data_IF_181844658338
#
_entry.id   IF_181844658338
#
_cell.length_a   1.000
_cell.length_b   1.000
_cell.length_c   1.000
_cell.angle_alpha   90.00
_cell.angle_beta   90.00
_cell.angle_gamma   90.00
#
_symmetry.space_group_name_H-M   'P 1'
#
loop_
_entity.id
_entity.type
_entity.pdbx_description
1 polymer ?
#
# COMPACT_ATOMS: atom_id res chain seq x y z
N UNK A 1 15.71 24.85 16.60
CA UNK A 1 14.31 24.06 15.67
C UNK A 1 14.76 22.67 15.02
N UNK A 2 14.18 21.97 15.37
CA UNK A 2 14.71 20.30 15.15
C UNK A 2 14.48 20.41 13.39
N UNK A 3 15.21 19.90 12.37
CA UNK A 3 15.06 19.74 10.95
C UNK A 3 13.90 18.58 11.00
N UNK A 4 13.03 18.70 9.63
CA UNK A 4 11.84 17.65 9.70
C UNK A 4 12.62 16.03 9.57
N UNK A 5 13.54 15.97 9.40
CA UNK A 5 14.29 14.46 9.08
C UNK A 5 14.60 14.09 10.65
N UNK A 6 15.14 14.76 11.57
CA UNK A 6 15.22 14.64 12.55
C UNK A 6 14.32 14.49 13.80
N UNK A 7 13.00 15.21 13.64
CA UNK A 7 12.04 15.17 14.41
C UNK A 7 10.90 13.68 13.81
N UNK A 8 10.73 13.86 12.62
CA UNK A 8 10.29 12.39 12.35
C UNK A 8 11.22 10.91 12.38
N UNK A 9 12.22 10.83 12.43
CA UNK A 9 13.56 10.50 12.96
C UNK A 9 13.37 9.69 14.41
N UNK A 10 13.18 10.66 15.48
CA UNK A 10 13.08 10.48 17.06
C UNK A 10 11.39 10.26 17.10
N UNK A 11 10.37 10.54 16.58
CA UNK A 11 9.53 9.86 16.40
C UNK A 11 8.87 8.32 15.90
N UNK A 12 9.85 7.95 14.96
CA UNK A 12 10.00 6.99 14.66
C UNK A 12 10.64 6.03 15.40
N UNK A 13 11.97 6.20 16.38
CA UNK A 13 12.58 5.41 17.21
C UNK A 13 11.48 4.92 18.37
N UNK A 14 10.74 5.42 18.78
CA UNK A 14 9.83 4.98 20.08
C UNK A 14 8.54 4.53 19.28
N UNK A 15 8.20 4.51 17.82
CA UNK A 15 6.79 3.45 17.53
C UNK A 15 7.16 2.50 17.45
N UNK A 16 6.59 1.59 18.04
CA UNK A 16 6.85 -0.04 17.27
C UNK A 16 5.49 -0.43 16.61
N UNK A 17 5.85 -1.74 15.57
CA UNK A 17 4.87 -2.44 15.38
C UNK A 17 3.69 -2.95 16.28
N UNK A 18 2.27 -3.02 15.85
CA UNK A 18 1.35 -3.90 16.98
C UNK A 18 1.31 -5.14 16.74
N UNK A 19 0.79 -5.56 17.60
CA UNK A 19 0.67 -7.34 18.20
C UNK A 19 0.70 -7.56 17.07
N UNK A 20 0.88 -9.05 16.27
CA UNK A 20 0.18 -9.93 15.42
C UNK A 20 -0.86 -10.76 15.92
N UNK A 21 -2.21 -10.81 15.00
CA UNK A 21 -2.89 -11.71 14.70
C UNK A 21 -3.16 -12.87 13.70
N UNK A 22 -3.94 -13.47 14.20
CA UNK A 22 -3.86 -14.84 13.05
C UNK A 22 -5.19 -14.52 11.90
N UNK A 23 -5.36 -14.24 10.78
CA UNK A 23 -6.62 -13.75 10.12
C UNK A 23 -7.23 -14.89 9.01
N UNK A 24 -8.26 -14.26 8.87
CA UNK A 24 -8.86 -15.57 7.07
C UNK A 24 -8.14 -15.03 6.26
N UNK A 25 -7.90 -15.58 5.09
CA UNK A 25 -7.43 -14.71 4.11
C UNK A 25 -8.33 -14.43 3.33
N UNK A 26 -9.53 -14.19 3.03
CA UNK A 26 -10.41 -13.70 2.85
C UNK A 26 -10.62 -12.80 3.26
N UNK A 27 -10.26 -11.81 4.13
CA UNK A 27 -10.51 -10.59 5.15
C UNK A 27 -9.21 -9.74 5.70
N UNK A 28 -7.97 -11.05 4.83
CA UNK A 28 -6.59 -10.29 5.32
C UNK A 28 -6.11 -9.03 3.95
N UNK A 29 -6.91 -8.56 3.01
CA UNK A 29 -6.82 -7.53 2.57
C UNK A 29 -6.15 -6.74 3.42
N UNK A 30 -5.43 -5.58 2.38
CA UNK A 30 -4.96 -4.81 2.95
C UNK A 30 -3.83 -4.48 4.39
N UNK A 31 -4.04 -5.92 4.94
CA UNK A 31 -2.86 -6.08 6.12
C UNK A 31 -1.98 -6.24 5.51
N UNK A 32 -0.42 -5.83 6.82
CA UNK A 32 0.65 -6.41 6.25
C UNK A 32 1.20 -7.45 7.22
N UNK A 33 1.40 -8.64 6.28
CA UNK A 33 1.91 -9.86 6.72
C UNK A 33 3.06 -9.82 7.94
N UNK A 34 3.43 -10.42 8.96
CA UNK A 34 4.06 -10.73 10.07
C UNK A 34 5.08 -11.41 9.70
N UNK A 35 5.11 -12.36 8.90
CA UNK A 35 6.05 -13.57 8.72
C UNK A 35 6.50 -13.73 7.31
N UNK A 36 7.70 -14.68 7.04
CA UNK A 36 7.48 -15.12 6.09
C UNK A 36 7.36 -16.16 5.17
N UNK A 37 6.55 -16.31 4.25
CA UNK A 37 5.90 -17.60 3.65
C UNK A 37 6.75 -17.88 2.52
N UNK A 38 7.01 -19.34 2.78
CA UNK A 38 7.63 -20.13 2.02
C UNK A 38 6.75 -21.19 1.49
N UNK A 39 6.99 -21.67 0.34
CA UNK A 39 6.07 -22.88 -0.46
C UNK A 39 6.32 -23.90 -0.38
N UNK A 40 5.67 -24.36 0.09
CA UNK A 40 5.20 -25.92 1.03
C UNK A 40 4.81 -27.18 -0.36
N UNK A 41 4.67 -26.60 -1.20
CA UNK A 41 4.57 -27.25 -2.79
C UNK A 41 4.88 -26.64 -4.45
N UNK A 42 5.14 -27.45 -5.05
CA UNK A 42 5.27 -26.43 -6.25
C UNK A 42 4.25 -25.93 -7.03
N UNK A 43 4.53 -24.99 -7.48
CA UNK A 43 3.40 -24.44 -8.44
C UNK A 43 4.04 -24.31 -10.06
N UNK A 44 3.83 -25.32 -10.89
CA UNK A 44 2.27 -25.89 -10.78
C UNK A 44 2.96 -27.54 -10.40
N UNK A 45 1.91 -27.89 -9.51
CA UNK A 45 2.43 -29.19 -8.49
C UNK A 45 2.64 -30.24 -9.23
N UNK A 46 2.61 -30.40 -10.66
CA UNK A 46 3.11 -31.09 -11.54
C UNK A 46 2.86 -30.73 -13.17
N UNK A 47 3.67 -31.47 -14.35
CA UNK A 47 3.75 -31.43 -15.38
C UNK A 47 2.25 -31.35 -16.15
N UNK A 48 2.16 -30.01 -16.81
CA UNK A 48 0.98 -30.05 -17.80
C UNK A 48 0.90 -29.38 -18.63
N UNK A 49 -0.06 -29.63 -19.82
CA UNK A 49 0.04 -28.79 -20.94
C UNK A 49 -0.62 -27.55 -21.08
N UNK A 50 0.31 -26.67 -21.74
CA UNK A 50 0.24 -25.51 -21.72
C UNK A 50 -0.75 -24.71 -23.11
N UNK A 51 -1.36 -26.01 -23.94
CA UNK A 51 -2.21 -25.79 -25.07
C UNK A 51 -3.32 -27.14 -24.87
N UNK A 52 -4.51 -26.72 -25.68
CA UNK A 52 -5.11 -27.77 -26.06
C UNK A 52 -4.73 -28.73 -27.39
N UNK A 53 -4.74 -29.65 -27.18
CA UNK A 53 -4.05 -30.26 -28.31
C UNK A 53 -3.93 -32.02 -27.91
N UNK A 54 -2.66 -32.71 -28.50
CA UNK A 54 -2.32 -33.92 -28.01
C UNK A 54 -0.96 -34.17 -27.94
N UNK A 55 -0.81 -34.47 -26.74
CA UNK A 55 0.35 -35.46 -25.73
C UNK A 55 1.08 -36.29 -26.59
N UNK A 56 2.21 -36.18 -26.65
CA UNK A 56 3.49 -36.87 -27.69
C UNK A 56 4.47 -37.21 -27.28
N UNK A 57 4.81 -38.20 -27.67
CA UNK A 57 6.47 -38.30 -28.11
C UNK A 57 7.30 -37.44 -29.15
N UNK A 58 7.62 -36.03 -29.08
CA UNK A 58 8.26 -35.53 -29.90
C UNK A 58 9.07 -36.34 -30.74
N UNK A 59 9.68 -37.51 -30.88
CA UNK A 59 10.58 -37.62 -31.62
C UNK A 59 9.46 -38.29 -32.71
N UNK A 60 8.47 -38.90 -32.72
CA UNK A 60 7.50 -39.59 -32.82
C UNK A 60 6.70 -38.90 -34.28
N UNK A 61 6.99 -37.75 -34.00
CA UNK A 61 6.49 -36.14 -34.61
C UNK A 61 7.43 -35.57 -35.44
N UNK A 62 8.37 -35.82 -35.26
CA UNK A 62 9.63 -34.87 -35.76
C UNK A 62 9.68 -34.63 -37.05
N UNK A 63 8.89 -35.55 -38.21
CA UNK A 63 9.03 -35.08 -39.19
C UNK A 63 8.10 -34.79 -39.93
N UNK A 64 6.93 -34.56 -39.24
CA UNK A 64 5.48 -34.29 -39.64
C UNK A 64 5.29 -33.03 -40.25
N UNK A 65 4.53 -33.29 -41.73
CA UNK A 65 4.46 -31.42 -42.61
C UNK A 65 3.37 -31.73 -42.75
N UNK A 66 2.59 -30.91 -43.45
CA UNK A 66 1.37 -30.47 -44.67
C UNK A 66 1.16 -31.42 -45.65
N UNK A 67 2.66 -31.90 -46.37
CA UNK A 67 2.74 -32.68 -47.28
C UNK A 67 2.88 -33.95 -46.91
N UNK A 68 3.28 -34.77 -45.84
CA UNK A 68 3.64 -35.62 -44.64
C UNK A 68 3.08 -35.92 -43.84
N UNK A 69 1.46 -35.92 -43.20
CA UNK A 69 1.50 -35.86 -42.25
C UNK A 69 1.51 -37.11 -41.25
N UNK A 70 1.60 -37.14 -39.98
CA UNK A 70 2.08 -38.35 -38.89
C UNK A 70 0.70 -39.07 -37.98
N UNK A 71 0.20 -40.12 -38.69
CA UNK A 71 -0.74 -40.62 -37.58
C UNK A 71 -0.24 -41.56 -36.71
N UNK A 72 -1.13 -40.88 -35.28
CA UNK A 72 -1.20 -41.28 -34.20
C UNK A 72 -2.19 -42.09 -33.95
N UNK A 73 -2.25 -43.92 -32.35
CA UNK A 73 -3.53 -43.91 -32.07
C UNK A 73 -4.12 -43.34 -31.09
N UNK A 74 -4.95 -42.46 -30.66
CA UNK A 74 -5.30 -41.60 -29.39
C UNK A 74 -5.92 -42.53 -28.78
N UNK A 75 -4.77 -42.97 -27.25
CA UNK A 75 -5.39 -43.63 -26.21
C UNK A 75 -6.41 -43.44 -25.16
N UNK A 76 -6.40 -41.97 -25.45
CA UNK A 76 -7.26 -41.51 -24.16
C UNK A 76 -7.72 -39.84 -24.25
N UNK A 77 -8.27 -39.67 -23.48
CA UNK A 77 -8.78 -38.11 -23.67
C UNK A 77 -8.41 -37.40 -22.07
N UNK A 78 -7.57 -36.52 -21.57
CA UNK A 78 -7.18 -36.32 -20.42
C UNK A 78 -7.80 -34.71 -20.42
N UNK A 79 -8.80 -34.59 -19.58
CA UNK A 79 -9.41 -33.18 -19.25
C UNK A 79 -8.77 -32.64 -17.97
N UNK A 80 -8.47 -31.02 -17.60
CA UNK A 80 -8.01 -30.62 -16.81
C UNK A 80 -9.03 -31.26 -15.51
N UNK A 81 -8.02 -31.62 -14.48
CA UNK A 81 -8.68 -31.92 -13.16
C UNK A 81 -8.94 -33.88 -12.64
N UNK A 82 -8.46 -34.17 -13.79
CA UNK A 82 -8.14 -36.06 -14.03
C UNK A 82 -6.78 -35.72 -14.37
N UNK A 83 -6.09 -37.17 -13.45
CA UNK A 83 -5.06 -38.10 -13.65
C UNK A 83 -4.95 -39.04 -15.10
N UNK A 84 -4.07 -38.68 -16.04
CA UNK A 84 -3.82 -39.63 -16.80
C UNK A 84 -4.14 -41.61 -16.39
N UNK A 85 -4.57 -41.94 -16.94
CA UNK A 85 -4.49 -43.65 -16.69
C UNK A 85 -3.88 -44.51 -17.49
N UNK A 86 -3.36 -43.83 -18.99
CA UNK A 86 -2.58 -44.48 -19.73
C UNK A 86 -1.40 -44.13 -19.91
N UNK A 87 0.04 -45.13 -20.57
CA UNK A 87 0.96 -44.66 -20.50
C UNK A 87 1.38 -44.49 -22.55
N UNK A 88 1.99 -43.68 -22.44
CA UNK A 88 2.02 -43.25 -24.41
C UNK A 88 3.65 -44.19 -24.70
N UNK A 89 3.12 -44.84 -25.46
CA UNK A 89 4.46 -45.41 -26.51
C UNK A 89 4.52 -44.86 -27.72
N UNK A 90 5.32 -45.53 -28.87
CA UNK A 90 5.72 -45.06 -29.86
C UNK A 90 4.19 -45.18 -30.83
N UNK A 91 3.72 -44.09 -31.40
CA UNK A 91 2.85 -44.21 -32.90
C UNK A 91 2.06 -43.65 -31.63
N UNK A 92 1.39 -43.42 -30.60
CA UNK A 92 0.44 -43.42 -29.51
C UNK A 92 0.34 -41.85 -29.44
N UNK A 93 -0.57 -41.10 -28.73
CA UNK A 93 -1.28 -39.76 -28.27
C UNK A 93 -2.18 -39.66 -27.11
N UNK A 94 -2.13 -38.95 -26.49
CA UNK A 94 -3.23 -38.57 -25.85
C UNK A 94 -3.76 -37.31 -26.18
N UNK A 95 -5.01 -37.26 -26.08
CA UNK A 95 -5.98 -35.73 -26.26
C UNK A 95 -5.49 -35.44 -24.93
N UNK A 96 -5.64 -34.00 -24.82
CA UNK A 96 -5.07 -32.91 -23.72
C UNK A 96 -5.67 -32.14 -23.66
N UNK A 97 -6.34 -31.30 -22.55
CA UNK A 97 -6.42 -30.00 -22.77
C UNK A 97 -5.55 -29.09 -21.84
N UNK A 98 -5.38 -27.73 -21.69
CA UNK A 98 -4.62 -26.72 -21.31
C UNK A 98 -4.99 -26.83 -19.69
N UNK A 99 -3.90 -27.40 -19.39
CA UNK A 99 -3.75 -27.51 -17.61
C UNK A 99 -4.10 -29.02 -17.08
N UNK A 100 -4.45 -29.85 -17.71
CA UNK A 100 -4.29 -30.99 -17.49
C UNK A 100 -2.90 -31.86 -17.72
N UNK A 101 -2.72 -33.18 -16.70
CA UNK A 101 -1.29 -33.70 -16.55
C UNK A 101 -1.06 -34.22 -17.49
N UNK A 102 0.07 -33.90 -17.85
CA UNK A 102 0.73 -34.68 -18.85
C UNK A 102 1.44 -36.20 -18.49
N UNK A 103 0.29 -37.25 -19.97
CA UNK A 103 1.03 -38.58 -19.16
C UNK A 103 2.45 -38.83 -19.26
N UNK A 104 2.63 -40.00 -18.63
CA UNK A 104 3.95 -40.69 -18.54
C UNK A 104 4.19 -41.23 -20.01
N UNK A 105 5.36 -41.15 -20.51
CA UNK A 105 5.95 -41.24 -21.81
C UNK A 105 5.55 -40.35 -22.84
N UNK A 106 4.93 -39.06 -22.96
CA UNK A 106 4.81 -38.13 -23.18
C UNK A 106 5.56 -36.84 -23.21
N UNK A 107 6.14 -36.22 -24.02
CA UNK A 107 6.94 -35.28 -24.24
C UNK A 107 7.01 -34.08 -24.69
N UNK A 108 6.14 -33.66 -25.32
CA UNK A 108 5.90 -32.61 -25.67
C UNK A 108 4.00 -32.99 -26.27
N UNK A 109 3.65 -31.02 -26.60
CA UNK A 109 2.20 -31.25 -26.79
C UNK A 109 2.13 -30.32 -28.05
N UNK A 110 1.44 -31.08 -29.50
CA UNK A 110 1.19 -30.91 -30.33
C UNK A 110 -0.19 -29.79 -30.37
N UNK A 111 -0.37 -28.66 -30.73
CA UNK A 111 -1.64 -28.02 -30.68
C UNK A 111 -2.97 -28.52 -31.81
N UNK A 112 -3.73 -28.20 -31.21
CA UNK A 112 -5.70 -29.26 -32.08
C UNK A 112 -4.84 -28.55 -33.34
N UNK A 113 -4.57 -27.05 -33.32
CA UNK A 113 -5.08 -26.12 -34.73
C UNK A 113 -4.42 -27.20 -35.94
N UNK A 114 -2.95 -27.70 -35.52
CA UNK A 114 -2.12 -28.17 -36.56
C UNK A 114 -2.06 -29.78 -36.62
N UNK A 115 -3.44 -30.45 -36.10
CA UNK A 115 -4.04 -31.36 -36.00
C UNK A 115 -5.49 -32.26 -36.71
N UNK A 116 -5.33 -32.99 -37.18
CA UNK A 116 -7.24 -33.76 -37.50
C UNK A 116 -7.23 -34.61 -37.05
N UNK A 117 -8.57 -34.70 -35.48
CA UNK A 117 -9.33 -36.06 -35.48
C UNK A 117 -9.68 -36.98 -36.48
N UNK A 118 -9.32 -38.21 -36.69
CA UNK A 118 -9.52 -39.53 -37.59
C UNK A 118 -10.33 -40.62 -37.10
N UNK A 119 -11.47 -40.48 -36.06
CA UNK A 119 -12.09 -41.94 -35.08
C UNK A 119 -11.00 -41.59 -34.03
N UNK A 120 -10.29 -43.08 -33.80
CA UNK A 120 -9.47 -43.62 -32.70
C UNK A 120 -8.22 -42.86 -32.89
N UNK A 121 -7.87 -42.09 -34.15
CA UNK A 121 -6.32 -41.37 -34.77
C UNK A 121 -6.62 -40.35 -34.58
N UNK A 122 -5.31 -39.69 -34.83
CA UNK A 122 -4.95 -38.30 -35.13
C UNK A 122 -4.04 -38.15 -36.31
N UNK A 123 -4.16 -37.07 -36.81
CA UNK A 123 -3.09 -36.53 -37.62
C UNK A 123 -2.53 -35.80 -37.77
N UNK A 124 -1.55 -35.81 -37.47
CA UNK A 124 -0.20 -34.37 -37.32
C UNK A 124 0.24 -33.81 -38.50
N UNK A 125 0.27 -32.26 -38.36
CA UNK A 125 0.81 -31.75 -39.70
C UNK A 125 1.94 -30.78 -39.64
N UNK A 126 2.62 -30.59 -38.17
CA UNK A 126 3.53 -29.86 -38.43
C UNK A 126 4.19 -30.80 -37.13
N UNK A 127 5.21 -30.40 -37.28
CA UNK A 127 6.75 -31.49 -35.64
C UNK A 127 6.58 -30.13 -34.58
N UNK A 128 7.00 -31.16 -33.75
CA UNK A 128 6.81 -30.27 -32.50
C UNK A 128 8.01 -30.91 -32.00
N UNK A 129 8.99 -29.67 -31.14
CA UNK A 129 10.64 -30.13 -30.14
C UNK A 129 9.98 -30.64 -28.79
N UNK A 130 10.89 -31.24 -28.39
CA UNK A 130 11.00 -31.76 -26.97
C UNK A 130 10.48 -30.91 -25.78
N UNK A 131 9.48 -31.14 -25.18
CA UNK A 131 9.03 -29.94 -23.54
C UNK A 131 8.14 -29.33 -24.13
N UNK A 132 8.41 -28.70 -26.04
CA UNK A 132 7.11 -28.01 -26.35
C UNK A 132 5.73 -27.76 -25.75
N UNK A 133 5.54 -26.76 -25.76
CA UNK A 133 3.92 -26.54 -25.08
C UNK A 133 3.45 -27.43 -23.35
N UNK A 134 4.57 -27.90 -22.61
CA UNK A 134 4.96 -28.52 -21.52
C UNK A 134 5.02 -27.03 -20.48
N UNK A 135 4.02 -27.18 -19.26
CA UNK A 135 4.73 -26.10 -17.72
C UNK A 135 5.06 -27.62 -17.46
N UNK A 136 5.92 -27.02 -16.78
CA UNK A 136 6.82 -28.03 -15.61
C UNK A 136 6.63 -27.78 -14.20
N UNK A 137 6.56 -28.82 -13.23
CA UNK A 137 6.13 -28.71 -12.07
C UNK A 137 7.05 -27.70 -11.46
N UNK A 138 6.78 -26.71 -10.67
CA UNK A 138 7.67 -25.88 -9.98
C UNK A 138 8.43 -25.00 -11.05
N UNK A 139 7.92 -24.62 -11.60
CA UNK A 139 8.52 -23.77 -13.07
C UNK A 139 8.08 -22.46 -12.64
N UNK A 140 6.88 -22.24 -11.48
CA UNK A 140 6.58 -20.78 -11.61
C UNK A 140 7.23 -20.51 -9.57
N UNK A 141 6.97 -21.79 -8.89
CA UNK A 141 7.81 -21.71 -7.50
C UNK A 141 7.99 -22.84 -7.08
N UNK A 142 9.15 -23.34 -6.57
CA UNK A 142 9.61 -24.23 -6.17
C UNK A 142 9.16 -24.33 -4.51
N UNK A 143 9.23 -26.02 -3.96
CA UNK A 143 8.89 -25.93 -2.64
C UNK A 143 10.16 -25.44 -1.91
N UNK A 144 9.89 -24.56 -0.94
CA UNK A 144 10.87 -24.48 -0.20
C UNK A 144 11.48 -22.44 -0.68
N UNK A 145 10.93 -22.26 -1.88
CA UNK A 145 11.23 -20.82 -1.86
C UNK A 145 10.15 -19.29 -1.15
N UNK A 146 11.20 -18.82 -0.66
CA UNK A 146 10.73 -17.22 -0.02
C UNK A 146 9.56 -17.19 -1.01
N UNK A 147 7.95 -16.68 -0.95
CA UNK A 147 7.31 -16.30 -2.22
C UNK A 147 6.77 -14.93 -1.50
N UNK A 148 6.71 -14.97 -0.50
CA UNK A 148 6.18 -13.48 0.02
C UNK A 148 7.04 -13.45 1.52
N UNK A 149 7.62 -12.42 1.23
CA UNK A 149 8.23 -11.42 2.75
C UNK A 149 7.69 -11.60 3.65
N UNK A 150 7.71 -11.17 4.88
CA UNK A 150 7.35 -10.22 6.10
C UNK A 150 7.21 -8.82 5.65
N UNK A 151 6.22 -7.88 6.22
CA UNK A 151 6.37 -6.79 5.65
C UNK A 151 5.96 -6.23 4.34
N UNK A 152 5.47 -7.47 3.91
CA UNK A 152 4.31 -7.19 2.21
C UNK A 152 3.38 -7.13 3.13
N UNK A 153 2.41 -6.16 2.29
CA UNK A 153 1.11 -5.43 2.21
C UNK A 153 0.32 -6.85 1.22
N UNK A 154 -0.75 -7.13 1.45
CA UNK A 154 -1.52 -8.21 0.92
C UNK A 154 -2.51 -7.42 -0.06
N UNK A 155 -1.97 -6.86 -0.97
CA UNK A 155 -2.81 -6.90 -2.60
C UNK A 155 -3.43 -8.40 -2.84
N UNK A 156 -4.53 -7.70 -3.90
CA UNK A 156 -5.22 -9.20 -4.75
C UNK A 156 -4.26 -10.08 -5.21
N UNK A 157 -3.02 -9.63 -5.68
CA UNK A 157 -1.97 -10.68 -6.21
C UNK A 157 -1.10 -11.64 -5.16
N UNK A 158 -0.76 -10.89 -4.13
CA UNK A 158 -0.38 -11.64 -2.72
C UNK A 158 -1.73 -12.54 -2.38
N UNK A 159 -2.97 -12.73 -1.76
CA UNK A 159 -4.18 -12.97 -1.10
C UNK A 159 -3.84 -14.63 -2.44
N UNK A 160 -4.36 -14.23 -3.85
CA UNK A 160 -4.71 -15.14 -5.12
C UNK A 160 -2.94 -15.99 -4.65
N UNK A 161 -2.00 -15.50 -4.37
CA UNK A 161 -0.47 -16.50 -4.46
C UNK A 161 -1.01 -17.43 -2.66
N UNK A 162 -1.35 -17.01 -2.25
CA UNK A 162 -1.26 -17.34 -0.84
C UNK A 162 -2.57 -18.54 -0.60
N UNK A 163 -3.23 -18.73 -1.62
CA UNK A 163 -4.92 -19.27 -1.83
C UNK A 163 -4.27 -20.56 -2.56
N UNK A 164 -3.00 -20.22 -3.84
CA UNK A 164 -3.13 -21.39 -4.67
C UNK A 164 -1.23 -22.61 -3.40
N UNK A 165 -1.14 -21.41 -2.62
CA UNK A 165 -0.08 -22.11 -1.42
C UNK A 165 -1.38 -22.83 -0.14
N UNK A 166 -2.80 -23.13 -0.83
CA UNK A 166 -3.31 -23.74 0.37
C UNK A 166 -2.94 -23.16 1.66
N UNK A 167 -2.78 -21.57 2.21
CA UNK A 167 -2.94 -21.31 3.42
C UNK A 167 -4.04 -20.47 3.39
N UNK A 168 -5.39 -20.95 4.27
CA UNK A 168 -6.64 -20.46 4.78
C UNK A 168 -6.22 -19.31 5.81
N UNK A 169 -5.26 -19.08 6.56
CA UNK A 169 -5.01 -18.22 7.50
C UNK A 169 -4.09 -17.69 7.20
N UNK A 170 -3.53 -16.67 7.68
CA UNK A 170 -2.23 -15.84 7.72
C UNK A 170 -1.91 -14.84 8.71
N UNK A 171 -0.73 -15.07 9.08
CA UNK A 171 -0.25 -13.68 10.38
C UNK A 171 -0.24 -12.22 9.95
N UNK A 172 -0.83 -11.31 10.36
CA UNK A 172 -0.70 -10.10 10.06
C UNK A 172 -0.81 -9.16 11.42
N UNK A 173 -0.19 -7.87 10.95
CA UNK A 173 -0.30 -6.97 12.03
C UNK A 173 -1.66 -6.24 12.50
N UNK A 174 -1.88 -6.06 13.83
CA UNK A 174 -3.51 -5.25 13.89
C UNK A 174 -3.03 -4.10 13.04
N UNK A 175 -4.23 -3.50 12.49
CA UNK A 175 -4.80 -2.22 12.26
C UNK A 175 -4.46 -1.42 12.97
N UNK A 176 -3.79 -0.48 13.18
CA UNK A 176 -4.03 0.63 14.19
C UNK A 176 -5.63 1.59 14.59
N UNK A 177 -6.30 1.39 15.48
CA UNK A 177 -7.13 2.47 16.05
C UNK A 177 -6.87 3.58 16.14
N UNK A 178 -7.22 5.17 15.60
CA UNK A 178 -6.43 5.80 16.25
C UNK A 178 -7.50 7.02 16.36
N UNK A 179 -7.70 7.58 17.69
CA UNK A 179 -8.40 8.05 17.92
C UNK A 179 -8.21 9.83 17.45
N UNK A 180 -9.11 10.42 17.27
CA UNK A 180 -8.97 11.79 16.39
C UNK A 180 -9.94 12.47 17.62
N UNK A 181 -9.43 13.88 17.85
CA UNK A 181 -10.32 14.83 18.36
C UNK A 181 -9.93 16.39 18.22
N UNK A 182 -10.66 17.29 17.74
CA UNK A 182 -10.87 18.65 18.47
C UNK A 182 -10.66 19.39 18.82
N UNK A 183 -9.86 20.17 19.20
CA UNK A 183 -10.26 21.07 20.63
C UNK A 183 -10.27 22.59 20.05
N UNK A 184 -10.92 22.88 20.96
CA UNK A 184 -11.09 24.71 20.84
C UNK A 184 -12.98 24.95 20.87
N UNK A 185 -12.83 26.19 21.93
CA UNK A 185 -14.49 26.60 21.78
C UNK A 185 -14.66 27.35 20.96
N UNK A 186 -14.04 27.75 19.76
CA UNK A 186 -14.11 28.20 18.53
C UNK A 186 -14.97 27.28 17.51
N UNK A 187 -14.86 26.38 18.05
CA UNK A 187 -15.02 25.12 16.90
C UNK A 187 -16.98 24.89 17.05
N UNK A 188 -17.38 24.82 15.49
CA UNK A 188 -18.57 24.19 16.17
C UNK A 188 -19.07 22.77 14.66
N UNK A 189 -19.61 22.02 15.46
CA UNK A 189 -19.72 20.52 14.23
C UNK A 189 -20.92 20.82 12.99
N UNK A 190 -20.18 19.87 12.16
CA UNK A 190 -21.39 20.28 10.91
C UNK A 190 -22.71 20.20 11.07
N UNK A 191 -23.53 20.70 10.49
CA UNK A 191 -25.04 20.64 10.76
C UNK A 191 -25.71 21.48 11.24
N UNK A 192 -24.89 22.03 12.27
CA UNK A 192 -24.94 23.10 13.20
C UNK A 192 -25.16 24.53 12.63
N UNK A 193 -26.16 25.67 13.03
CA UNK A 193 -25.80 26.71 12.55
C UNK A 193 -24.65 27.39 12.96
N UNK A 194 -24.34 28.28 12.50
CA UNK A 194 -22.83 28.93 12.27
C UNK A 194 -22.72 30.17 13.46
N UNK A 195 -22.29 30.28 14.54
CA UNK A 195 -22.78 31.55 15.52
C UNK A 195 -21.69 32.88 14.90
N UNK A 196 -22.05 33.77 15.13
CA UNK A 196 -20.40 34.71 14.90
C UNK A 196 -19.20 34.29 15.91
N UNK A 197 -18.30 34.79 14.92
CA UNK A 197 -16.45 34.33 16.03
C UNK A 197 -16.68 33.05 15.86
N UNK A 198 -17.47 31.84 15.28
CA UNK A 198 -17.08 30.72 15.24
C UNK A 198 -16.81 30.47 13.95
N UNK A 199 -16.03 28.86 13.58
CA UNK A 199 -15.76 28.41 12.58
C UNK A 199 -15.95 26.70 12.55
N UNK A 200 -15.81 26.21 11.07
CA UNK A 200 -16.46 24.52 11.26
C UNK A 200 -15.43 23.89 11.59
N UNK A 201 -15.55 22.60 12.29
CA UNK A 201 -14.49 22.06 12.39
C UNK A 201 -13.73 20.80 11.60
N UNK A 202 -13.23 21.02 10.22
CA UNK A 202 -13.12 20.64 9.36
C UNK A 202 -11.27 19.74 9.53
N UNK A 203 -10.95 20.02 10.60
CA UNK A 203 -9.55 19.58 10.68
C UNK A 203 -9.72 17.90 11.13
N UNK A 204 -10.36 17.65 12.12
CA UNK A 204 -11.42 16.11 12.88
C UNK A 204 -11.48 15.33 11.11
N UNK A 205 -12.21 15.90 10.69
CA UNK A 205 -13.05 15.19 9.40
C UNK A 205 -11.69 14.94 7.61
N UNK A 206 -10.83 15.68 7.76
CA UNK A 206 -9.66 15.50 7.01
C UNK A 206 -8.82 14.65 7.68
N UNK A 207 -8.57 14.68 8.92
CA UNK A 207 -7.50 13.60 9.91
C UNK A 207 -8.19 12.25 9.74
N UNK A 208 -9.45 12.68 10.32
CA UNK A 208 -9.84 10.96 10.01
C UNK A 208 -10.17 10.42 8.66
N UNK A 209 -9.88 10.76 7.27
CA UNK A 209 -10.23 10.38 6.24
C UNK A 209 -8.19 9.91 5.85
N UNK A 210 -7.13 10.57 6.83
CA UNK A 210 -6.29 10.66 6.35
C UNK A 210 -5.63 9.47 6.56
N UNK A 211 -6.57 9.21 8.27
CA UNK A 211 -5.83 7.91 8.73
C UNK A 211 -6.45 6.58 8.09
N UNK A 212 -7.76 7.01 7.41
CA UNK A 212 -8.46 5.64 6.63
C UNK A 212 -7.41 5.70 5.33
N UNK A 213 -6.88 5.91 4.32
CA UNK A 213 -6.01 6.54 3.57
C UNK A 213 -4.73 5.48 3.72
N UNK A 214 -4.22 5.83 5.25
CA UNK A 214 -2.84 5.33 5.82
C UNK A 214 -2.99 3.87 6.26
N UNK A 215 -4.32 2.97 5.79
CA UNK A 215 -4.73 1.85 5.77
C UNK A 215 -5.32 1.68 7.68
N UNK A 216 -5.45 2.48 8.15
CA UNK A 216 -5.66 2.71 9.79
C UNK A 216 -7.16 2.88 10.09
N UNK A 217 -7.81 2.66 11.21
CA UNK A 217 -9.28 2.57 11.32
C UNK A 217 -9.03 3.79 12.49
N UNK A 218 -9.99 5.22 12.03
CA UNK A 218 -10.00 6.47 13.24
C UNK A 218 -10.98 6.20 13.79
N UNK A 219 -11.52 6.59 15.16
CA UNK A 219 -12.15 6.29 16.00
C UNK A 219 -12.41 8.10 16.10
N UNK A 220 -13.71 9.14 15.77
CA UNK A 220 -13.85 10.09 15.61
C UNK A 220 -14.35 10.37 17.28
N UNK A 221 -13.65 11.06 18.12
CA UNK A 221 -14.01 11.50 19.45
C UNK A 221 -14.70 12.71 19.98
N UNK A 222 -14.92 13.36 18.47
CA UNK A 222 -15.44 14.74 18.74
C UNK A 222 -14.94 15.86 19.10
N UNK A 223 -15.11 17.05 19.58
CA UNK A 223 -14.72 18.30 20.07
C UNK A 223 -14.71 18.56 21.27
N UNK A 224 -13.33 18.86 21.78
CA UNK A 224 -12.99 18.79 23.37
C UNK A 224 -12.69 20.18 23.60
N UNK A 225 -13.55 20.80 24.74
CA UNK A 225 -13.98 22.12 24.82
C UNK A 225 -12.56 22.56 25.53
N UNK A 226 -12.16 23.87 25.53
CA UNK A 226 -11.05 24.26 26.15
C UNK A 226 -11.65 24.56 28.05
N UNK A 227 -11.51 23.40 28.42
CA UNK A 227 -11.40 23.02 30.06
C UNK A 227 -10.58 22.10 30.03
N UNK A 228 -9.99 21.89 30.81
CA UNK A 228 -9.03 21.30 31.52
C UNK A 228 -9.75 19.74 31.72
N UNK A 229 -10.59 19.98 32.58
CA UNK A 229 -11.24 18.64 33.39
C UNK A 229 -11.57 17.65 31.95
N UNK A 230 -12.33 18.41 31.42
CA UNK A 230 -13.15 17.30 30.65
C UNK A 230 -12.44 17.04 29.25
N UNK A 231 -11.60 17.62 28.66
CA UNK A 231 -10.11 17.76 27.54
C UNK A 231 -10.16 16.23 28.20
N UNK A 232 -9.67 16.34 29.36
CA UNK A 232 -8.34 15.50 30.23
C UNK A 232 -9.24 14.05 29.86
N UNK A 233 -10.43 13.81 30.80
CA UNK A 233 -11.71 12.92 30.63
C UNK A 233 -11.83 12.66 28.81
N UNK A 234 -11.76 13.12 28.06
CA UNK A 234 -11.87 13.47 26.78
C UNK A 234 -10.57 12.39 26.12
N UNK A 235 -9.24 12.75 26.41
CA UNK A 235 -8.63 11.82 26.07
C UNK A 235 -7.90 10.88 26.53
N UNK A 236 -8.37 10.61 28.11
CA UNK A 236 -8.02 9.23 28.65
C UNK A 236 -8.52 8.56 27.76
N UNK A 237 -10.20 8.28 27.50
CA UNK A 237 -11.14 7.53 27.08
C UNK A 237 -10.72 7.50 25.33
N UNK A 238 -10.29 8.53 24.89
CA UNK A 238 -9.92 8.31 23.89
C UNK A 238 -8.73 7.20 23.27
N UNK A 239 -7.58 7.32 24.94
CA UNK A 239 -6.84 5.98 24.61
C UNK A 239 -7.69 4.78 25.33
N UNK A 240 -8.06 4.65 26.35
CA UNK A 240 -8.53 3.76 26.80
C UNK A 240 -9.13 2.87 25.11
N UNK A 241 -9.83 3.59 24.17
CA UNK A 241 -10.17 2.88 22.98
C UNK A 241 -9.20 2.44 21.62
N UNK A 242 -8.33 3.42 22.18
CA UNK A 242 -7.49 3.73 20.38
C UNK A 242 -6.15 3.24 21.20
N UNK A 243 -5.18 2.72 19.78
CA UNK A 243 -3.39 2.59 19.43
C UNK A 243 -2.73 3.41 19.69
N UNK A 244 -3.73 4.98 19.38
CA UNK A 244 -2.96 6.16 19.51
C UNK A 244 -4.36 7.29 19.31
N UNK A 245 -3.67 8.32 19.75
CA UNK A 245 -4.28 9.66 19.82
C UNK A 245 -3.69 10.94 18.87
N UNK A 246 -4.48 11.39 18.09
CA UNK A 246 -4.02 12.93 17.20
C UNK A 246 -5.39 13.53 18.15
N UNK A 247 -4.90 15.05 18.21
CA UNK A 247 -5.69 15.97 18.86
C UNK A 247 -5.23 17.36 18.13
N UNK A 248 -6.23 17.62 17.04
CA UNK A 248 -6.12 18.97 16.41
C UNK A 248 -6.69 20.45 16.96
N UNK A 249 -5.48 21.47 17.12
CA UNK A 249 -5.12 22.66 17.74
C UNK A 249 -4.74 22.49 18.89
N UNK A 250 -4.59 23.66 20.40
CA UNK A 250 -4.08 23.58 21.49
C UNK A 250 -2.90 23.28 21.23
N UNK A 251 -1.54 23.58 20.78
CA UNK A 251 -0.45 22.93 20.58
C UNK A 251 0.27 24.35 20.46
N UNK A 252 -0.16 25.43 19.90
CA UNK A 252 0.70 26.36 20.15
C UNK A 252 1.14 27.21 20.94
N UNK A 253 2.07 28.46 20.45
CA UNK A 253 2.85 29.30 21.64
C UNK A 253 1.73 29.66 22.77
N UNK A 254 0.85 30.05 22.64
CA UNK A 254 -0.22 30.46 23.75
C UNK A 254 0.22 29.63 25.41
N UNK A 255 0.10 31.55 26.17
CA UNK A 255 -0.04 30.63 27.70
C UNK A 255 -0.80 29.70 28.42
N UNK A 256 -1.95 30.40 27.95
CA UNK A 256 -3.42 29.30 28.36
C UNK A 256 -3.29 28.36 26.94
N UNK A 257 -2.89 27.42 27.17
CA UNK A 257 -3.27 26.12 26.49
C UNK A 257 -3.30 24.51 26.91
N UNK A 258 -4.90 24.68 27.38
CA UNK A 258 -5.48 23.61 27.99
C UNK A 258 -4.72 22.48 27.47
N UNK A 259 -4.71 22.21 26.02
CA UNK A 259 -4.25 20.90 25.49
C UNK A 259 -3.01 20.38 25.78
N UNK A 260 -1.68 21.51 26.31
CA UNK A 260 -0.74 20.83 26.82
C UNK A 260 -0.36 20.91 28.17
N UNK A 261 -1.47 21.67 29.10
CA UNK A 261 -1.38 21.25 30.36
C UNK A 261 -1.99 19.80 30.54
N UNK A 262 -3.07 19.19 29.65
CA UNK A 262 -3.56 17.96 30.15
C UNK A 262 -2.52 16.77 29.05
N UNK A 263 -2.16 16.76 28.04
CA UNK A 263 -1.06 16.56 27.52
C UNK A 263 0.04 15.98 28.74
N UNK A 264 0.53 17.55 29.06
CA UNK A 264 2.03 16.93 30.03
C UNK A 264 1.50 16.27 31.17
N UNK A 265 -0.15 16.20 31.60
CA UNK A 265 -0.36 14.99 32.90
C UNK A 265 -0.08 13.80 32.02
N UNK A 266 -0.56 13.22 31.04
CA UNK A 266 -1.07 12.40 30.47
C UNK A 266 0.21 11.04 30.12
N UNK A 267 1.26 12.16 29.98
CA UNK A 267 2.75 11.01 29.77
C UNK A 267 3.87 12.32 29.28
N UNK A 268 4.89 11.49 29.17
CA UNK A 268 5.86 12.60 27.91
C UNK A 268 6.04 13.02 27.48
N UNK A 269 5.71 14.31 26.78
CA UNK A 269 4.97 14.76 25.41
C UNK A 269 6.08 15.94 25.66
N UNK A 270 6.87 16.08 24.30
CA UNK A 270 7.56 16.71 23.72
C UNK A 270 6.81 18.51 22.90
N UNK A 271 6.82 19.29 23.39
CA UNK A 271 6.48 20.28 22.41
C UNK A 271 7.58 20.64 21.50
N UNK A 272 7.50 20.59 20.08
CA UNK A 272 8.68 20.88 19.52
C UNK A 272 8.43 21.96 18.40
N UNK A 273 9.45 22.71 17.76
CA UNK A 273 9.73 23.98 16.94
C UNK A 273 10.06 22.67 15.69
N UNK A 274 9.93 22.21 14.96
CA UNK A 274 10.11 22.04 13.44
C UNK A 274 10.72 22.90 12.61
N UNK A 275 11.59 22.84 12.11
CA UNK A 275 12.04 24.04 10.70
C UNK A 275 11.84 24.05 9.78
N UNK A 276 10.08 23.78 9.58
CA UNK A 276 9.03 23.17 8.38
C UNK A 276 8.25 24.84 8.08
N UNK A 277 7.61 24.66 7.23
CA UNK A 277 6.13 25.60 7.15
C UNK A 277 5.04 24.97 5.33
N UNK A 278 4.21 24.73 5.94
CA UNK A 278 3.37 25.13 7.46
C UNK A 278 3.47 24.07 8.34
N UNK A 279 3.22 24.43 9.78
CA UNK A 279 3.29 23.00 10.59
C UNK A 279 4.56 22.89 11.82
N UNK A 280 4.76 24.49 11.63
CA UNK A 280 5.96 24.58 13.09
C UNK A 280 6.31 24.14 14.08
N UNK A 281 4.77 24.38 14.88
CA UNK A 281 4.48 23.97 16.44
C UNK A 281 3.73 22.67 16.13
N UNK A 282 4.75 21.49 16.85
CA UNK A 282 3.80 19.87 17.34
C UNK A 282 4.25 19.62 18.52
N UNK A 283 2.92 18.87 18.73
CA UNK A 283 3.27 17.69 20.22
C UNK A 283 3.66 16.40 20.10
N UNK A 284 4.60 15.56 20.80
CA UNK A 284 4.74 14.31 20.69
C UNK A 284 5.29 13.67 21.62
N UNK A 285 4.16 12.88 21.71
CA UNK A 285 4.72 11.90 23.10
C UNK A 285 3.91 10.79 23.26
N UNK A 286 4.35 9.56 24.27
CA UNK A 286 3.93 8.29 24.91
C UNK A 286 3.07 8.57 25.97
N UNK A 287 1.88 8.18 26.01
CA UNK A 287 0.77 8.09 27.18
C UNK A 287 0.73 6.55 27.56
N UNK A 288 0.55 5.73 28.25
CA UNK A 288 0.44 4.58 28.31
C UNK A 288 0.96 3.57 27.57
N UNK A 289 1.95 3.63 26.84
CA UNK A 289 2.25 3.23 26.00
C UNK A 289 2.33 3.42 24.34
N UNK A 290 1.26 4.27 24.83
CA UNK A 290 0.41 4.68 23.19
C UNK A 290 0.89 6.32 22.86
N UNK A 291 1.52 6.15 21.50
CA UNK A 291 1.75 7.67 20.36
C UNK A 291 0.68 8.65 20.90
N UNK A 292 1.11 9.62 20.91
CA UNK A 292 -0.35 10.76 20.80
C UNK A 292 0.48 11.98 20.20
N UNK A 293 0.06 12.40 19.20
CA UNK A 293 0.46 13.48 18.33
C UNK A 293 -0.60 14.76 18.47
N UNK A 294 -0.20 15.61 18.65
CA UNK A 294 -0.52 17.04 18.62
C UNK A 294 -0.14 17.61 17.29
N UNK A 295 -1.12 18.57 16.71
CA UNK A 295 -0.99 18.63 15.50
C UNK A 295 -1.60 20.55 15.50
N UNK A 296 -0.98 21.15 14.27
CA UNK A 296 -1.76 22.46 14.64
C UNK A 296 -3.57 23.28 14.32
N UNK A 297 -3.78 23.97 14.94
CA UNK A 297 -5.29 24.18 14.44
C UNK A 297 -5.89 24.83 13.19
N UNK A 298 -4.38 25.20 12.35
CA UNK A 298 -4.74 25.67 10.98
C UNK A 298 -4.51 24.69 10.34
N UNK A 299 -5.94 24.42 9.44
CA UNK A 299 -6.26 23.59 8.50
C UNK A 299 -4.95 22.29 7.66
N UNK A 300 -3.86 23.39 6.92
CA UNK A 300 -3.07 22.97 5.34
C UNK A 300 -2.18 22.46 6.73
N UNK A 301 -1.71 23.37 8.08
CA UNK A 301 -0.52 23.09 9.01
C UNK A 301 -1.09 21.51 9.46
N UNK A 302 -2.38 20.91 9.69
CA UNK A 302 -2.58 19.94 10.26
C UNK A 302 -2.56 18.60 9.72
N UNK A 303 -2.66 18.89 8.04
CA UNK A 303 -2.88 17.94 7.16
C UNK A 303 -1.61 17.53 6.50
N UNK A 304 -0.59 18.76 6.56
CA UNK A 304 0.44 18.57 6.02
C UNK A 304 1.35 17.75 6.91
N UNK A 305 1.22 18.07 8.27
CA UNK A 305 2.14 17.59 9.44
C UNK A 305 1.74 16.19 9.60
N UNK A 306 0.76 16.17 9.69
CA UNK A 306 -0.16 14.45 9.39
C UNK A 306 0.62 13.65 8.09
N UNK A 307 0.52 14.15 7.28
CA UNK A 307 1.20 13.43 5.60
C UNK A 307 3.13 12.75 6.28
N UNK A 308 3.11 14.25 7.03
CA UNK A 308 5.18 13.65 7.00
C UNK A 308 5.44 12.87 8.09
N UNK A 309 4.80 13.08 8.94
CA UNK A 309 4.69 12.47 10.60
C UNK A 309 3.99 11.85 11.25
N UNK A 310 2.80 12.12 11.37
CA UNK A 310 1.85 11.04 11.93
C UNK A 310 1.61 9.83 10.74
N UNK A 311 1.20 9.66 9.44
CA UNK A 311 1.35 8.86 8.56
C UNK A 311 2.56 8.03 8.59
N UNK A 312 3.79 8.30 8.60
CA UNK A 312 4.64 7.37 8.80
C UNK A 312 4.64 6.59 9.93
N UNK A 313 4.48 6.97 10.95
CA UNK A 313 4.39 6.29 12.25
C UNK A 313 3.33 5.56 12.27
N UNK A 314 2.27 5.45 12.05
CA UNK A 314 0.87 4.66 11.60
C UNK A 314 1.55 3.38 10.66
N UNK A 315 1.65 3.91 9.45
CA UNK A 315 2.49 3.04 8.90
C UNK A 315 3.25 2.08 9.74
N UNK A 316 4.26 2.48 10.37
CA UNK A 316 4.99 1.41 11.34
C UNK A 316 4.26 0.88 12.52
N UNK A 317 3.78 1.22 12.98
CA UNK A 317 2.57 0.69 13.67
C UNK A 317 2.01 -0.40 13.21
N UNK A 318 1.12 -0.19 11.81
CA UNK A 318 0.92 -1.50 11.13
C UNK A 318 1.40 -2.42 10.88
N UNK A 319 3.31 -2.03 10.56
CA UNK A 319 3.54 -3.20 10.31
C UNK A 319 4.50 -2.84 8.93
N UNK A 320 4.28 -1.65 8.16
CA UNK A 320 5.16 -1.33 7.16
C UNK A 320 6.58 -1.44 6.93
N UNK A 321 6.83 -1.71 6.25
CA UNK A 321 8.80 -1.70 5.69
C UNK A 321 8.77 -0.09 5.59
N UNK A 322 8.32 0.05 4.37
CA UNK A 322 8.43 1.62 3.47
C UNK A 322 7.08 2.61 3.98
N UNK A 323 7.76 3.47 4.55
CA UNK A 323 7.04 4.68 5.60
C UNK A 323 7.09 5.62 4.64
N UNK A 324 7.70 6.20 4.12
CA UNK A 324 7.64 7.43 3.26
C UNK A 324 6.95 7.45 2.26
N UNK A 325 6.02 8.19 1.20
CA UNK A 325 6.04 8.66 0.29
C UNK A 325 7.28 8.83 -0.72
N UNK A 326 7.27 8.37 -1.53
CA UNK A 326 8.23 8.32 -2.56
C UNK A 326 8.24 10.00 -3.25
N UNK A 327 9.70 10.16 -3.13
CA UNK A 327 9.92 11.81 -3.26
C UNK A 327 10.69 11.44 -4.96
N UNK A 328 10.52 12.72 -5.80
CA UNK A 328 11.30 12.45 -7.26
C UNK A 328 11.34 14.28 -7.91
N UNK A 329 12.14 14.55 -8.39
CA UNK A 329 12.64 15.86 -9.36
C UNK A 329 10.98 16.40 -10.20
N UNK A 330 10.97 17.34 -9.35
CA UNK A 330 9.86 17.84 -11.07
C UNK A 330 10.47 19.07 -11.00
N UNK A 331 10.26 19.61 -12.46
CA UNK A 331 10.62 21.07 -12.76
C UNK A 331 9.81 22.22 -12.53
N UNK A 332 10.10 23.61 -11.89
CA UNK A 332 9.03 24.31 -11.83
C UNK A 332 8.74 25.23 -13.23
N UNK A 333 7.01 25.45 -13.18
CA UNK A 333 6.43 26.08 -14.17
C UNK A 333 6.55 27.25 -13.92
N UNK A 334 6.99 27.79 -12.72
CA UNK A 334 6.77 28.95 -12.21
C UNK A 334 8.06 29.86 -11.48
N UNK A 335 8.38 30.73 -11.01
CA UNK A 335 9.46 31.75 -10.06
C UNK A 335 8.42 31.11 -8.83
N UNK A 336 9.28 30.72 -7.89
CA UNK A 336 8.66 30.57 -6.73
C UNK A 336 10.00 30.77 -5.60
N UNK A 337 9.37 31.75 -4.57
CA UNK A 337 10.36 32.06 -3.66
C UNK A 337 9.74 31.75 -1.86
N UNK A 338 11.01 31.43 -1.16
CA UNK A 338 10.89 30.74 0.03
C UNK A 338 11.47 32.18 0.80
N UNK A 339 11.17 33.13 1.51
CA UNK A 339 11.63 33.71 2.40
C UNK A 339 11.94 33.92 3.65
N UNK A 340 11.19 32.21 3.89
CA UNK A 340 11.20 32.19 5.54
C UNK A 340 12.64 31.09 5.81
N UNK A 341 13.00 31.09 7.18
CA UNK A 341 14.16 30.49 7.20
C UNK A 341 13.94 28.89 7.31
N UNK A 342 12.95 28.65 7.02
CA UNK A 342 12.55 26.75 7.64
C UNK A 342 12.25 26.47 6.05
N UNK A 343 12.58 25.05 5.71
CA UNK A 343 11.70 24.59 4.32
C UNK A 343 10.25 24.85 4.38
N UNK A 344 9.97 25.18 3.29
CA UNK A 344 8.61 25.15 3.07
C UNK A 344 8.08 24.24 2.02
N UNK A 345 6.98 23.17 2.60
CA UNK A 345 6.39 22.62 1.78
C UNK A 345 4.57 23.09 1.02
N UNK A 346 5.47 23.40 -0.18
CA UNK A 346 4.12 24.18 -1.12
C UNK A 346 3.32 23.45 -1.72
N UNK A 347 1.93 23.86 -1.72
CA UNK A 347 0.83 22.87 -1.94
C UNK A 347 0.61 23.24 -3.68
N UNK A 348 1.48 21.83 -5.08
CA UNK A 348 1.18 21.70 -6.02
C UNK A 348 0.75 20.92 -7.01
N UNK A 349 0.41 21.28 -8.16
CA UNK A 349 -0.21 20.64 -8.94
C UNK A 349 1.10 20.12 -10.01
N UNK A 350 1.19 18.93 -9.73
CA UNK A 350 2.09 18.01 -10.53
C UNK A 350 1.56 17.30 -11.82
N UNK A 351 2.23 17.35 -13.10
CA UNK A 351 1.73 16.90 -14.31
C UNK A 351 3.10 16.13 -15.05
N UNK A 352 2.69 15.07 -15.27
CA UNK A 352 3.77 14.32 -15.95
C UNK A 352 4.15 14.46 -17.29
N UNK A 353 4.75 14.72 -18.09
CA UNK A 353 4.82 15.41 -19.60
C UNK A 353 6.06 14.79 -20.63
N UNK A 354 5.76 13.78 -21.11
CA UNK A 354 7.16 12.68 -21.56
C UNK A 354 7.50 11.73 -20.03
N UNK A 355 9.04 12.07 -19.75
CA UNK A 355 9.86 11.38 -18.87
C UNK A 355 10.14 12.30 -17.45
N UNK A 356 9.64 13.27 -17.84
CA UNK A 356 10.00 14.42 -16.82
C UNK A 356 8.75 14.93 -16.27
N UNK A 357 8.41 15.00 -14.91
CA UNK A 357 7.68 15.85 -14.27
C UNK A 357 7.43 17.37 -13.98
N UNK A 358 6.31 18.24 -14.23
CA UNK A 358 6.33 19.90 -13.84
C UNK A 358 5.59 19.77 -12.92
N UNK A 359 5.97 21.19 -12.31
CA UNK A 359 4.61 21.78 -11.05
C UNK A 359 4.77 22.85 -10.83
N UNK A 360 3.41 23.09 -10.40
CA UNK A 360 3.02 25.01 -10.45
C UNK A 360 2.46 24.65 -9.21
N UNK A 361 2.64 25.96 -8.51
CA UNK A 361 1.94 25.65 -6.80
C UNK A 361 0.40 26.01 -6.81
N UNK A 362 -0.64 26.06 -6.19
CA UNK A 362 -2.01 26.13 -6.07
C UNK A 362 -2.06 27.75 -6.01
N UNK A 363 -1.49 28.67 -6.09
CA UNK A 363 -1.62 29.82 -5.39
C UNK A 363 -1.22 30.10 -4.29
N UNK A 364 -1.78 30.97 -3.64
CA UNK A 364 -1.53 31.45 -2.43
C UNK A 364 -1.58 30.39 -1.10
N UNK A 365 -0.39 30.37 -0.75
CA UNK A 365 0.70 29.17 0.19
C UNK A 365 -0.04 29.48 1.98
N UNK A 366 -0.95 30.41 1.83
CA UNK A 366 -1.23 30.16 3.97
C UNK A 366 -1.88 29.17 4.23
N UNK A 367 -1.53 29.04 5.17
CA UNK A 367 -1.92 27.80 6.29
C UNK A 367 -3.15 27.77 6.75
N UNK A 368 -4.03 28.58 6.57
CA UNK A 368 -5.47 28.28 6.51
C UNK A 368 -6.29 28.31 5.27
N UNK A 369 -5.68 28.20 4.55
CA UNK A 369 -6.30 28.36 2.73
C UNK A 369 -6.34 26.87 2.58
N UNK A 370 -6.99 26.54 3.24
CA UNK A 370 -7.75 24.43 2.74
C UNK A 370 -7.92 24.48 1.74
N UNK A 371 -8.59 24.77 0.74
CA UNK A 371 -8.45 25.16 -0.80
C UNK A 371 -7.67 24.87 -1.74
N UNK A 372 -5.95 25.48 -0.86
CA UNK A 372 -5.15 25.13 -1.85
C UNK A 372 -4.75 23.66 -1.83
N UNK A 373 -5.14 22.65 -0.53
CA UNK A 373 -5.45 21.57 -1.26
C UNK A 373 -6.12 20.69 -1.95
N UNK A 374 -7.06 21.03 -1.72
CA UNK A 374 -8.09 20.38 -2.78
C UNK A 374 -7.67 20.82 -4.09
N UNK A 375 -6.79 21.50 -4.46
CA UNK A 375 -6.20 21.92 -5.38
C UNK A 375 -5.29 21.53 -6.26
N UNK A 376 -4.33 20.93 -5.40
CA UNK A 376 -3.16 20.08 -5.36
C UNK A 376 -3.09 18.58 -5.47
N UNK A 377 -2.43 18.07 -5.80
CA UNK A 377 -1.94 16.59 -5.72
C UNK A 377 -0.73 16.67 -5.50
N UNK A 378 0.30 17.19 -4.78
CA UNK A 378 1.07 16.93 -4.55
C UNK A 378 1.91 18.51 -3.70
N UNK A 379 2.90 17.87 -3.01
CA UNK A 379 4.05 19.02 -2.29
C UNK A 379 5.19 19.17 -2.97
N UNK A 380 5.87 20.29 -3.41
CA UNK A 380 6.92 20.69 -3.89
C UNK A 380 7.68 21.49 -2.34
N UNK A 381 9.13 20.81 -2.36
CA UNK A 381 9.88 20.72 -1.10
C UNK A 381 11.05 22.21 -1.50
N UNK A 382 10.62 23.49 -1.20
CA UNK A 382 11.38 24.68 -1.61
C UNK A 382 12.43 25.12 -0.27
N UNK A 383 13.75 25.06 -0.06
CA UNK A 383 14.98 24.97 0.49
C UNK A 383 14.33 26.41 1.02
N UNK A 384 15.05 26.71 2.61
CA UNK A 384 14.59 27.77 3.38
C UNK A 384 15.33 28.98 2.74
N UNK A 385 15.42 30.37 2.53
CA UNK A 385 15.68 31.10 1.62
C UNK A 385 16.07 31.37 0.50
N UNK A 386 15.43 30.24 -0.74
CA UNK A 386 15.68 30.19 -1.76
C UNK A 386 14.89 30.99 -2.70
N UNK A 387 15.19 31.30 -3.86
CA UNK A 387 14.57 31.48 -4.77
C UNK A 387 14.85 30.51 -6.09
N UNK A 388 13.73 30.29 -6.88
CA UNK A 388 13.53 29.31 -7.64
C UNK A 388 12.91 30.16 -9.06
N UNK A 389 13.47 29.89 -9.81
CA UNK A 389 12.62 30.03 -11.35
C UNK A 389 12.35 29.12 -11.78
N UNK A 390 11.22 29.54 -12.64
CA UNK A 390 10.46 28.65 -13.79
C UNK A 390 12.18 27.46 -14.88
N UNK A 391 12.00 26.32 -14.88
CA UNK A 391 12.90 25.69 -15.06
C UNK A 391 13.75 25.02 -14.15
N UNK A 392 14.02 25.49 -12.74
CA UNK A 392 14.68 25.25 -11.75
C UNK A 392 13.95 23.50 -11.52
N UNK A 393 14.34 22.77 -10.80
CA UNK A 393 14.38 21.16 -10.33
C UNK A 393 14.15 21.44 -8.96
N UNK A 394 13.35 20.95 -8.40
CA UNK A 394 12.70 20.63 -6.97
C UNK A 394 12.46 19.46 -6.94
N UNK A 395 12.56 18.97 -5.57
CA UNK A 395 12.55 17.73 -4.64
C UNK A 395 10.38 17.75 -4.95
N UNK A 396 9.65 16.90 -5.13
CA UNK A 396 8.69 16.70 -5.07
C UNK A 396 7.95 15.34 -4.75
N UNK A 397 6.89 15.07 -4.08
CA UNK A 397 6.28 14.11 -3.67
C UNK A 397 4.36 13.93 -3.75
N UNK A 398 3.99 13.12 -4.24
CA UNK A 398 2.60 13.23 -4.33
C UNK A 398 1.64 12.97 -3.20
N UNK A 399 0.40 13.60 -3.11
CA UNK A 399 -0.60 13.36 -1.99
C UNK A 399 -1.57 12.50 -2.79
N UNK A 400 -1.91 11.20 -1.35
CA UNK A 400 -2.83 10.34 -1.70
C UNK A 400 -2.75 9.40 -3.10
#
# INVERSE_FOLDING_TARGET
MLSVREARQRMLDTIAALPVETRSLSTSRDYILAEDVYATEDIPPFDNSAMDGYAVIAADVSNASGANPVKLTVVETIAAGYAPTKRIGRGQASRIMTGAMMPDGADAVVMKEVTKAEGSTVAIFEGVEKHRNVRFAGESVKTGDLVIPKGKRLRPQEIAMLASLNKPTVSVHCKPRVAVVSTGDELTPIGEPLAPGKIRDSNRFGICAQVEEAGCTPIDMGIAPDNEAETERIFRHALDKADALITSGGVSVGEYDVVKAVLSKLGEINFWRVAMKPGKPQAYGIADGKPIFGLPGNPVSSLVVFELFVRPALLKMAGHTELLRPTFNAVLEENVANRDERVTYMRALIAQQGDRYFAKTTGPQGSGILYSLVLANGLIVIPAGATLKAGDTVEAQFLG
#
